data_IF_772273107709
#
_entry.id   IF_772273107709
#
_cell.length_a   1.000
_cell.length_b   1.000
_cell.length_c   1.000
_cell.angle_alpha   90.00
_cell.angle_beta   90.00
_cell.angle_gamma   90.00
#
_symmetry.space_group_name_H-M   'P 1'
#
loop_
_entity.id
_entity.type
_entity.pdbx_description
1 polymer ?
#
# COMPACT_ATOMS: atom_id res chain seq x y z
N UNK A 1 39.30 -17.80 -62.34
CA UNK A 1 38.65 -18.50 -61.64
C UNK A 1 37.50 -17.25 -61.63
N UNK A 2 35.97 -18.04 -61.05
CA UNK A 2 35.12 -17.53 -60.95
C UNK A 2 34.99 -17.55 -59.14
N UNK A 3 35.05 -16.48 -58.27
CA UNK A 3 35.03 -16.86 -57.01
C UNK A 3 33.63 -15.98 -56.51
N UNK A 4 32.90 -17.70 -55.95
CA UNK A 4 31.88 -17.73 -55.57
C UNK A 4 31.82 -17.28 -53.94
N UNK A 5 30.46 -16.37 -53.72
CA UNK A 5 30.73 -15.64 -52.21
C UNK A 5 29.73 -16.43 -51.66
N UNK A 6 29.83 -16.67 -50.56
CA UNK A 6 29.11 -17.28 -49.76
C UNK A 6 28.21 -16.84 -48.46
N UNK A 7 26.84 -16.67 -49.58
CA UNK A 7 25.61 -15.86 -48.67
C UNK A 7 25.37 -16.57 -47.22
N UNK A 8 26.04 -16.03 -45.91
CA UNK A 8 25.98 -16.25 -45.00
C UNK A 8 24.56 -15.94 -44.08
N UNK A 9 24.06 -16.52 -43.57
CA UNK A 9 22.28 -16.64 -43.35
C UNK A 9 22.65 -16.33 -41.85
N UNK A 10 22.75 -15.14 -41.54
CA UNK A 10 22.32 -14.70 -39.71
C UNK A 10 21.17 -14.84 -39.66
N UNK A 11 20.73 -16.23 -38.75
CA UNK A 11 20.32 -16.49 -37.84
C UNK A 11 19.85 -15.57 -36.85
N UNK A 12 18.88 -14.87 -36.94
CA UNK A 12 18.33 -13.34 -35.98
C UNK A 12 17.61 -14.49 -34.98
N UNK A 13 18.27 -15.03 -33.55
CA UNK A 13 17.62 -15.27 -32.42
C UNK A 13 17.16 -14.37 -31.86
N UNK A 14 15.99 -13.75 -31.91
CA UNK A 14 15.22 -13.07 -31.28
C UNK A 14 15.10 -13.68 -30.00
N UNK A 15 15.51 -13.23 -28.77
CA UNK A 15 15.71 -13.93 -27.64
C UNK A 15 14.50 -12.24 -27.51
N UNK A 16 13.35 -13.03 -26.93
CA UNK A 16 12.24 -12.56 -26.39
C UNK A 16 13.04 -12.53 -24.75
N UNK A 17 13.37 -10.55 -24.71
CA UNK A 17 13.25 -10.94 -23.22
C UNK A 17 12.46 -10.91 -22.71
N UNK A 18 11.86 -11.62 -21.79
CA UNK A 18 10.81 -12.07 -20.88
C UNK A 18 10.70 -11.13 -19.69
N UNK A 19 9.50 -9.89 -20.13
CA UNK A 19 9.66 -8.98 -19.21
C UNK A 19 9.44 -9.60 -17.78
N UNK A 20 10.11 -9.18 -16.57
CA UNK A 20 9.61 -9.65 -15.08
C UNK A 20 8.05 -9.15 -15.22
N UNK A 21 6.87 -9.75 -14.67
CA UNK A 21 5.79 -9.97 -14.26
C UNK A 21 5.36 -10.09 -13.00
N UNK A 22 4.50 -9.42 -12.88
CA UNK A 22 3.80 -9.74 -11.01
C UNK A 22 1.96 -9.42 -11.55
N UNK A 23 1.57 -10.43 -10.51
CA UNK A 23 0.16 -10.66 -10.08
C UNK A 23 -0.32 -10.24 -8.69
N UNK A 24 -1.30 -9.40 -9.47
CA UNK A 24 -1.90 -8.96 -7.62
C UNK A 24 -3.15 -8.33 -7.94
N UNK A 25 -3.77 -8.40 -7.22
CA UNK A 25 -5.55 -7.69 -7.23
C UNK A 25 -6.19 -6.83 -7.14
N UNK A 26 -6.98 -6.95 -7.75
CA UNK A 26 -7.32 -5.27 -8.24
C UNK A 26 -8.52 -4.88 -6.85
N UNK A 27 -8.06 -3.70 -6.35
CA UNK A 27 -8.88 -2.88 -4.95
C UNK A 27 -10.17 -2.11 -5.61
N UNK A 28 -9.52 -1.71 -6.71
CA UNK A 28 -10.45 -0.42 -7.18
C UNK A 28 -9.91 0.00 -8.29
N UNK A 29 -11.03 0.02 -9.49
CA UNK A 29 -11.23 0.72 -10.36
C UNK A 29 -12.10 1.89 -10.18
N UNK A 30 -11.12 3.05 -10.47
CA UNK A 30 -11.76 4.23 -11.07
C UNK A 30 -11.59 5.02 -12.45
N UNK A 31 -13.00 5.12 -12.59
CA UNK A 31 -13.10 5.67 -14.41
C UNK A 31 -12.38 6.83 -14.91
N UNK A 32 -11.93 7.36 -15.52
CA UNK A 32 -11.80 8.42 -16.63
C UNK A 32 -12.87 9.02 -16.54
N UNK A 33 -12.79 10.27 -16.67
CA UNK A 33 -13.81 11.46 -17.25
C UNK A 33 -13.24 11.90 -18.66
N UNK A 34 -13.91 11.73 -19.69
CA UNK A 34 -13.24 12.44 -20.63
C UNK A 34 -12.42 11.60 -21.44
N UNK A 35 -10.93 12.27 -21.53
CA UNK A 35 -9.66 11.62 -21.94
C UNK A 35 -9.40 11.24 -20.82
N UNK A 36 -9.50 11.20 -19.44
CA UNK A 36 -8.55 10.72 -18.89
C UNK A 36 -8.71 9.28 -18.70
N UNK A 37 -7.65 8.64 -18.52
CA UNK A 37 -7.44 7.34 -18.64
C UNK A 37 -8.08 6.38 -16.98
N UNK A 38 -8.36 5.56 -17.33
CA UNK A 38 -8.96 5.10 -16.22
C UNK A 38 -7.92 4.28 -15.31
N UNK A 39 -7.81 4.33 -13.82
CA UNK A 39 -7.20 3.65 -13.16
C UNK A 39 -7.58 2.58 -12.41
N UNK A 40 -6.62 1.60 -11.86
CA UNK A 40 -6.76 0.17 -11.41
C UNK A 40 -5.74 0.43 -10.31
N UNK A 41 -6.25 0.46 -8.67
CA UNK A 41 -5.67 0.14 -7.92
C UNK A 41 -5.58 -1.12 -7.47
N UNK A 42 -4.18 -1.76 -7.35
CA UNK A 42 -3.74 -3.34 -6.81
C UNK A 42 -3.56 -3.27 -5.50
N UNK A 43 -3.66 -4.50 -5.09
CA UNK A 43 -3.85 -4.59 -3.32
C UNK A 43 -2.31 -4.37 -2.16
N UNK A 44 -1.12 -4.58 -3.56
CA UNK A 44 -0.45 -4.58 -3.25
C UNK A 44 0.49 -2.77 -3.43
N UNK A 45 -0.43 -1.77 -3.71
CA UNK A 45 -0.21 -0.53 -3.63
C UNK A 45 -0.19 0.12 -5.08
N UNK A 46 0.13 -0.86 -6.02
CA UNK A 46 0.09 -0.22 -7.21
C UNK A 46 -0.76 0.22 -8.20
N UNK A 47 -0.27 0.92 -9.49
CA UNK A 47 -1.35 1.79 -10.03
C UNK A 47 -1.05 1.20 -11.43
N UNK A 48 -2.03 1.09 -12.35
CA UNK A 48 -2.03 1.00 -13.55
C UNK A 48 -2.81 1.69 -14.24
N UNK A 49 -2.42 2.10 -15.51
CA UNK A 49 -3.65 3.07 -15.85
C UNK A 49 -4.01 2.40 -17.26
N UNK A 50 -5.35 2.28 -17.45
CA UNK A 50 -6.08 1.74 -18.78
C UNK A 50 -6.36 2.94 -19.64
N UNK A 51 -6.02 1.93 -21.46
CA UNK A 51 -6.54 3.09 -22.23
C UNK A 51 -8.06 2.14 -22.57
N UNK A 52 -8.37 3.51 -23.17
CA UNK A 52 -9.90 2.94 -23.65
C UNK A 52 -10.56 1.66 -24.01
N UNK A 53 -9.15 0.51 -24.83
CA UNK A 53 -9.69 -0.33 -25.59
C UNK A 53 -9.61 -1.81 -24.32
N UNK A 54 -9.43 -0.96 -23.06
CA UNK A 54 -9.51 -1.79 -22.13
C UNK A 54 -10.59 -2.13 -21.08
N UNK A 55 -11.67 -0.92 -21.48
CA UNK A 55 -12.51 -0.79 -21.09
C UNK A 55 -13.70 -1.98 -20.64
N UNK A 56 -13.53 -2.92 -21.37
CA UNK A 56 -14.49 -4.05 -20.81
C UNK A 56 -13.60 -5.05 -19.49
N UNK A 57 -12.43 -4.78 -18.96
CA UNK A 57 -11.97 -4.82 -17.56
C UNK A 57 -13.04 -4.47 -16.28
N UNK A 58 -13.56 -3.35 -16.76
CA UNK A 58 -14.33 -2.90 -15.73
C UNK A 58 -15.32 -3.64 -15.48
N UNK A 59 -16.15 -3.93 -16.74
CA UNK A 59 -17.13 -5.02 -16.63
C UNK A 59 -16.87 -6.44 -15.84
N UNK A 60 -15.90 -6.64 -16.34
CA UNK A 60 -15.20 -8.06 -15.41
C UNK A 60 -14.58 -7.59 -13.86
N UNK A 61 -14.21 -6.32 -13.61
CA UNK A 61 -14.26 -6.13 -12.23
C UNK A 61 -15.69 -6.27 -11.55
N UNK A 62 -16.63 -5.46 -12.14
CA UNK A 62 -18.09 -5.23 -11.60
C UNK A 62 -18.82 -6.58 -11.21
N UNK A 63 -18.86 -7.75 -12.19
CA UNK A 63 -18.78 -8.68 -12.17
C UNK A 63 -18.54 -9.69 -11.24
N UNK A 64 -16.88 -9.89 -11.16
CA UNK A 64 -16.75 -10.40 -9.99
C UNK A 64 -16.89 -10.25 -8.28
N UNK A 65 -17.19 -9.13 -8.44
CA UNK A 65 -17.51 -8.17 -7.44
C UNK A 65 -18.93 -8.37 -6.89
N UNK A 66 -20.06 -8.63 -7.47
CA UNK A 66 -21.14 -8.78 -7.81
C UNK A 66 -21.32 -10.22 -7.24
N UNK A 67 -20.19 -11.35 -7.59
CA UNK A 67 -20.57 -12.50 -7.75
C UNK A 67 -19.51 -13.24 -6.11
N UNK A 68 -18.75 -12.13 -5.31
CA UNK A 68 -18.26 -12.36 -4.08
C UNK A 68 -16.72 -13.32 -4.76
N UNK A 69 -16.50 -12.95 -5.98
CA UNK A 69 -14.90 -13.27 -6.66
C UNK A 69 -13.92 -12.17 -6.37
N UNK A 70 -12.73 -12.38 -6.82
CA UNK A 70 -11.91 -10.73 -7.65
C UNK A 70 -11.34 -11.30 -8.74
N UNK A 71 -11.05 -10.20 -9.21
CA UNK A 71 -9.91 -9.76 -9.94
C UNK A 71 -8.61 -9.71 -10.12
N UNK A 72 -7.52 -11.02 -10.35
CA UNK A 72 -6.69 -10.73 -10.35
C UNK A 72 -5.89 -10.51 -12.06
N UNK A 73 -4.58 -9.50 -12.00
CA UNK A 73 -4.34 -9.05 -13.12
C UNK A 73 -2.97 -9.46 -13.18
N UNK A 74 -2.37 -9.31 -14.30
CA UNK A 74 -0.97 -9.34 -14.60
C UNK A 74 -0.54 -8.43 -15.11
N UNK A 75 0.66 -8.09 -14.77
CA UNK A 75 1.42 -6.42 -14.80
C UNK A 75 2.83 -6.79 -14.84
N UNK A 76 3.14 -6.10 -16.11
CA UNK A 76 4.81 -6.12 -16.58
C UNK A 76 5.45 -5.04 -15.45
N UNK A 77 6.94 -4.94 -15.65
CA UNK A 77 7.89 -4.58 -14.96
C UNK A 77 7.89 -2.59 -15.00
N UNK A 78 6.89 -2.05 -16.20
CA UNK A 78 6.25 -0.71 -16.58
C UNK A 78 5.07 -0.65 -15.56
N UNK A 79 4.25 -1.38 -14.87
CA UNK A 79 3.56 -1.34 -14.46
C UNK A 79 1.82 -1.20 -15.67
N UNK A 80 2.40 -1.86 -16.49
CA UNK A 80 1.15 -1.80 -18.01
C UNK A 80 0.60 -3.30 -17.76
N UNK A 81 -0.56 -3.08 -17.97
CA UNK A 81 -1.64 -4.62 -18.56
C UNK A 81 -1.37 -5.58 -19.29
N UNK A 82 -1.67 -7.14 -18.65
CA UNK A 82 -1.02 -7.91 -19.66
C UNK A 82 -2.54 -8.84 -19.59
N UNK A 83 -3.05 -8.97 -19.08
CA UNK A 83 -4.08 -10.02 -19.01
C UNK A 83 -4.78 -9.48 -16.93
N UNK A 84 -6.14 -10.37 -17.29
CA UNK A 84 -6.85 -10.68 -16.38
C UNK A 84 -7.46 -11.56 -16.37
N UNK A 85 -8.00 -12.32 -14.63
CA UNK A 85 -8.83 -13.89 -15.11
C UNK A 85 -9.54 -13.14 -13.41
N UNK A 86 -10.63 -13.90 -13.38
CA UNK A 86 -11.93 -13.93 -12.32
C UNK A 86 -10.99 -15.19 -11.42
N UNK A 87 -10.72 -14.90 -10.82
CA UNK A 87 -10.44 -16.15 -9.75
C UNK A 87 -11.51 -16.38 -8.78
N UNK A 88 -12.42 -17.32 -7.98
CA UNK A 88 -13.40 -17.79 -7.69
C UNK A 88 -12.50 -17.65 -5.97
N UNK A 89 -13.46 -16.93 -5.30
CA UNK A 89 -13.00 -16.91 -3.57
C UNK A 89 -13.60 -18.08 -3.02
N UNK A 90 -12.56 -19.27 -3.31
CA UNK A 90 -13.29 -20.54 -2.32
C UNK A 90 -12.72 -20.39 -1.15
N UNK A 91 -12.19 -19.43 -0.28
CA UNK A 91 -12.03 -19.26 0.80
C UNK A 91 -12.77 -18.03 1.50
N UNK A 92 -14.08 -17.74 1.29
CA UNK A 92 -15.11 -17.16 2.06
C UNK A 92 -15.12 -17.21 3.39
N UNK A 93 -13.79 -17.64 4.04
CA UNK A 93 -13.49 -17.78 5.34
C UNK A 93 -13.98 -16.72 6.07
N UNK A 94 -15.53 -16.31 6.31
CA UNK A 94 -16.05 -15.14 7.32
C UNK A 94 -14.90 -14.99 8.21
N UNK A 95 -14.14 -14.00 8.04
CA UNK A 95 -12.90 -13.60 8.92
C UNK A 95 -13.92 -13.79 10.37
N UNK A 96 -13.08 -14.77 11.15
CA UNK A 96 -14.13 -15.71 12.35
C UNK A 96 -14.38 -14.37 12.91
N UNK A 97 -15.45 -14.02 12.82
CA UNK A 97 -16.33 -13.24 13.41
C UNK A 97 -15.34 -12.71 14.83
N UNK A 98 -14.56 -11.55 14.65
CA UNK A 98 -13.58 -11.14 15.73
C UNK A 98 -14.99 -10.00 16.31
N UNK A 99 -15.98 -10.04 17.03
CA UNK A 99 -16.98 -9.17 17.30
C UNK A 99 -16.62 -8.37 18.45
N UNK A 100 -16.16 -7.23 17.86
CA UNK A 100 -15.70 -6.23 18.17
C UNK A 100 -16.39 -5.72 19.21
N UNK A 101 -15.76 -5.49 20.66
CA UNK A 101 -16.62 -4.84 21.87
C UNK A 101 -16.90 -3.34 21.46
N UNK A 102 -18.02 -2.93 21.54
CA UNK A 102 -18.73 -1.86 20.90
C UNK A 102 -17.63 -0.44 21.38
N UNK A 103 -16.49 -0.93 22.57
CA UNK A 103 -15.55 0.53 22.46
C UNK A 103 -14.08 0.40 23.00
N UNK A 104 -13.50 -0.41 21.80
CA UNK A 104 -12.24 -0.37 21.69
C UNK A 104 -12.10 0.77 21.70
N UNK A 105 -11.17 1.23 22.58
CA UNK A 105 -10.13 2.56 22.68
C UNK A 105 -9.13 2.12 22.39
N UNK A 106 -8.05 2.86 21.25
CA UNK A 106 -6.95 2.82 21.02
C UNK A 106 -5.66 3.27 22.02
N UNK A 107 -4.80 3.00 23.29
CA UNK A 107 -4.26 4.04 23.58
C UNK A 107 -2.75 3.67 23.16
N UNK A 108 -2.31 4.76 22.43
CA UNK A 108 -0.86 4.52 21.89
C UNK A 108 0.24 4.88 23.10
N UNK A 109 1.23 4.62 23.25
CA UNK A 109 2.25 4.68 24.34
C UNK A 109 2.97 5.97 23.49
N UNK A 110 2.67 6.93 24.51
CA UNK A 110 3.59 8.06 24.55
C UNK A 110 5.29 8.12 25.36
N UNK A 111 5.88 8.22 24.14
CA UNK A 111 7.43 8.12 24.80
C UNK A 111 7.85 9.14 25.10
N UNK A 112 8.78 9.14 26.13
CA UNK A 112 9.31 9.95 26.91
C UNK A 112 10.23 11.40 26.46
N UNK A 113 10.76 10.98 25.12
CA UNK A 113 11.63 12.07 24.58
C UNK A 113 12.04 11.15 22.89
N UNK A 114 12.19 12.57 22.18
CA UNK A 114 12.85 12.20 20.92
C UNK A 114 13.93 10.84 20.86
N UNK A 115 14.69 10.86 22.12
CA UNK A 115 15.89 10.10 21.76
C UNK A 115 15.25 9.04 22.35
N UNK A 116 14.18 8.25 22.59
CA UNK A 116 13.62 7.05 22.77
C UNK A 116 13.43 6.76 21.73
N UNK A 117 12.32 7.74 20.74
CA UNK A 117 12.45 7.43 19.42
C UNK A 117 13.08 7.38 18.43
N UNK A 118 14.13 7.98 18.70
CA UNK A 118 15.05 7.59 17.39
C UNK A 118 15.83 5.93 17.66
N UNK A 119 16.22 5.95 19.54
CA UNK A 119 16.37 4.59 19.89
C UNK A 119 15.70 3.35 19.07
N UNK A 120 14.50 3.71 19.02
CA UNK A 120 13.54 2.52 18.61
C UNK A 120 13.72 2.76 17.13
N UNK A 121 13.62 3.42 16.55
CA UNK A 121 14.14 3.97 15.11
C UNK A 121 15.42 3.34 14.51
N UNK A 122 16.58 3.62 15.43
CA UNK A 122 17.73 3.40 14.86
C UNK A 122 17.57 1.21 14.81
N UNK A 123 17.33 0.82 15.80
CA UNK A 123 17.15 -1.05 16.02
C UNK A 123 16.45 -1.65 14.95
N UNK A 124 14.96 -0.64 14.17
CA UNK A 124 14.35 -1.32 13.40
C UNK A 124 15.07 -2.32 11.91
N UNK A 125 14.44 -3.16 10.85
CA UNK A 125 15.19 -4.06 10.64
C UNK A 125 15.26 -3.36 8.94
N UNK A 126 16.24 -3.65 8.59
CA UNK A 126 16.96 -3.06 7.05
C UNK A 126 17.09 -3.88 6.39
N UNK A 127 17.38 -5.12 6.78
CA UNK A 127 17.74 -6.50 5.36
C UNK A 127 16.04 -6.76 4.63
N UNK A 128 15.23 -5.89 4.29
CA UNK A 128 14.06 -5.89 3.31
C UNK A 128 14.63 -6.25 1.92
N UNK A 129 13.57 -7.19 1.44
CA UNK A 129 13.73 -7.75 0.13
C UNK A 129 14.07 -6.50 -0.95
N UNK A 130 13.67 -6.04 -2.03
CA UNK A 130 14.06 -4.88 -2.98
C UNK A 130 12.60 -4.53 -3.03
N UNK A 131 11.75 -6.24 -3.56
CA UNK A 131 10.42 -5.71 -3.74
C UNK A 131 9.51 -5.65 -2.74
N UNK A 132 9.82 -5.89 -1.19
CA UNK A 132 8.76 -5.58 -0.39
C UNK A 132 7.71 -4.36 -0.43
N UNK A 133 6.88 -5.03 -0.17
CA UNK A 133 6.05 -4.44 0.62
C UNK A 133 5.51 -3.09 1.21
N UNK A 134 5.12 -1.85 1.52
CA UNK A 134 5.11 -1.12 2.60
C UNK A 134 4.36 -1.55 3.91
N UNK A 135 3.46 -1.90 3.32
CA UNK A 135 2.58 -2.66 4.77
C UNK A 135 2.75 -3.51 5.54
N UNK A 136 3.62 -4.46 4.55
CA UNK A 136 4.75 -5.64 5.32
C UNK A 136 5.81 -5.13 6.18
N UNK A 137 6.54 -4.40 5.58
CA UNK A 137 7.48 -3.79 6.41
C UNK A 137 7.24 -2.90 8.09
N UNK A 138 5.83 -2.35 7.31
CA UNK A 138 5.27 -1.25 8.32
C UNK A 138 4.97 -2.44 9.63
N UNK A 139 3.87 -3.30 9.12
CA UNK A 139 3.22 -4.52 10.42
C UNK A 139 4.98 -5.66 10.95
N UNK A 140 5.71 -5.55 10.05
CA UNK A 140 6.85 -6.42 11.44
C UNK A 140 7.66 -5.26 11.84
N UNK A 141 7.24 -3.97 11.38
CA UNK A 141 8.22 -3.52 12.30
C UNK A 141 7.66 -2.89 13.49
N UNK A 142 5.56 -2.54 13.62
CA UNK A 142 5.49 -2.64 14.93
C UNK A 142 5.06 -4.08 15.55
N UNK A 143 5.10 -4.78 15.34
CA UNK A 143 5.06 -5.84 15.55
C UNK A 143 6.31 -6.28 16.50
N UNK A 144 7.03 -6.31 15.79
CA UNK A 144 9.03 -6.12 16.66
C UNK A 144 9.05 -5.64 17.82
N UNK A 145 8.55 -4.07 17.75
CA UNK A 145 8.38 -2.95 18.48
C UNK A 145 7.64 -3.15 19.55
N UNK A 146 6.17 -3.76 19.27
CA UNK A 146 5.17 -4.38 20.39
C UNK A 146 6.01 -5.64 21.06
N UNK A 147 6.38 -6.17 20.56
CA UNK A 147 7.34 -7.54 21.06
C UNK A 147 8.51 -7.77 22.46
N UNK A 148 9.03 -6.69 21.81
CA UNK A 148 10.13 -6.14 22.10
C UNK A 148 10.17 -5.51 23.59
N UNK A 149 9.43 -3.60 23.46
CA UNK A 149 9.19 -3.18 24.36
C UNK A 149 8.05 -2.46 24.66
N UNK A 150 7.15 -3.64 24.57
CA UNK A 150 5.54 -3.44 24.74
C UNK A 150 5.33 -2.33 24.44
N UNK A 151 5.40 -1.57 23.38
CA UNK A 151 5.55 -0.21 22.32
C UNK A 151 3.75 -0.42 21.85
N UNK A 152 2.70 0.23 21.53
CA UNK A 152 2.03 0.74 21.42
C UNK A 152 2.21 1.48 20.32
N UNK A 153 2.19 1.42 19.27
CA UNK A 153 2.64 2.28 18.40
C UNK A 153 1.00 2.41 17.37
N UNK A 154 1.00 3.57 16.60
CA UNK A 154 0.21 4.02 15.67
C UNK A 154 0.31 3.44 13.96
N UNK A 155 -0.42 3.36 12.93
CA UNK A 155 0.24 3.12 11.95
C UNK A 155 -0.70 4.34 11.41
N UNK A 156 0.13 5.53 10.10
CA UNK A 156 -0.06 6.48 9.33
C UNK A 156 0.10 5.33 8.15
N UNK A 157 -1.47 5.61 7.53
CA UNK A 157 -1.28 5.36 5.88
C UNK A 157 -1.30 6.98 5.02
N UNK A 158 -1.25 7.00 4.27
CA UNK A 158 -0.71 8.27 3.40
C UNK A 158 -1.53 7.20 2.20
N UNK A 159 -2.45 7.96 1.74
CA UNK A 159 -3.62 7.82 0.55
C UNK A 159 -3.59 9.01 -0.32
N UNK A 160 -2.89 8.78 -1.76
CA UNK A 160 -3.02 9.26 -2.64
C UNK A 160 -3.78 9.13 -3.68
N UNK A 161 -4.35 10.35 -3.85
CA UNK A 161 -5.58 10.76 -4.81
C UNK A 161 -5.23 10.43 -6.12
N UNK A 162 -6.76 10.71 -6.84
CA UNK A 162 -6.58 9.81 -8.40
C UNK A 162 -6.11 11.09 -9.11
N UNK A 163 -6.65 12.45 -8.85
CA UNK A 163 -6.10 14.17 -9.20
C UNK A 163 -4.38 13.58 -9.24
N UNK A 164 -3.89 13.30 -8.13
CA UNK A 164 -2.09 13.40 -7.77
C UNK A 164 -1.64 12.27 -8.44
N UNK A 165 -2.21 10.88 -8.85
CA UNK A 165 -1.70 10.21 -9.29
C UNK A 165 -1.93 10.40 -10.67
N UNK A 166 -2.54 11.02 -11.54
CA UNK A 166 -3.29 11.55 -13.16
C UNK A 166 -1.90 12.47 -13.29
N UNK A 167 -2.08 13.53 -11.98
CA UNK A 167 -1.24 14.56 -12.55
C UNK A 167 0.30 14.61 -12.50
N UNK A 168 0.86 13.46 -11.81
CA UNK A 168 2.29 12.90 -11.52
C UNK A 168 2.78 11.63 -12.15
N UNK A 169 1.60 11.11 -12.68
CA UNK A 169 1.90 9.73 -13.41
C UNK A 169 2.56 8.68 -11.72
N UNK A 170 1.82 9.00 -10.64
CA UNK A 170 2.62 8.40 -9.38
C UNK A 170 2.18 6.65 -9.93
N UNK A 171 2.99 5.59 -9.14
CA UNK A 171 3.09 4.72 -9.41
C UNK A 171 2.04 3.63 -8.46
N UNK A 172 2.07 4.69 -7.16
CA UNK A 172 1.64 3.79 -5.62
C UNK A 172 0.22 5.05 -5.35
N UNK A 173 -0.74 3.70 -4.56
CA UNK A 173 -2.03 4.98 -4.18
C UNK A 173 -2.38 4.90 -2.78
N UNK A 174 -1.35 4.12 -1.87
CA UNK A 174 -1.26 4.29 -0.67
C UNK A 174 0.52 4.16 -0.49
N UNK A 175 0.97 4.27 0.61
CA UNK A 175 1.97 4.06 1.79
C UNK A 175 1.46 4.08 3.30
N UNK A 176 2.19 3.33 3.80
CA UNK A 176 2.30 3.39 5.32
C UNK A 176 3.66 3.28 6.04
N UNK A 177 3.53 3.40 7.09
CA UNK A 177 4.78 3.25 8.30
C UNK A 177 4.24 3.50 9.59
N UNK A 178 5.00 2.88 10.59
CA UNK A 178 4.34 3.06 12.21
C UNK A 178 4.71 4.54 12.51
N UNK A 179 3.96 4.64 13.40
CA UNK A 179 3.67 6.45 13.92
C UNK A 179 4.08 6.53 15.69
N UNK A 180 4.24 7.03 15.79
CA UNK A 180 4.88 7.18 17.55
C UNK A 180 4.61 8.75 17.93
N UNK A 181 3.93 8.53 19.16
CA UNK A 181 3.73 10.19 20.06
C UNK A 181 4.85 10.08 21.06
N UNK A 182 5.49 11.62 20.85
CA UNK A 182 6.57 11.80 21.87
C UNK A 182 6.56 12.67 22.40
N UNK A 183 6.70 12.86 23.80
CA UNK A 183 6.33 13.88 24.57
C UNK A 183 7.96 14.64 24.34
N UNK A 184 7.20 15.77 23.41
CA UNK A 184 8.50 17.03 23.37
C UNK A 184 7.85 18.18 23.98
N UNK A 185 8.62 18.71 25.33
CA UNK A 185 8.12 20.06 25.53
C UNK A 185 7.08 19.72 26.42
N UNK A 186 6.33 19.10 27.09
CA UNK A 186 5.18 18.71 27.47
C UNK A 186 3.92 18.36 26.54
N UNK A 187 4.10 18.30 25.23
CA UNK A 187 3.22 18.35 24.27
C UNK A 187 3.60 16.72 23.77
N UNK A 188 2.47 15.92 23.28
CA UNK A 188 2.53 14.69 22.32
C UNK A 188 1.97 15.41 21.55
N UNK A 189 3.85 15.12 20.23
CA UNK A 189 4.23 15.55 19.04
C UNK A 189 4.19 13.59 18.21
N UNK A 190 3.62 14.29 17.04
CA UNK A 190 3.35 12.63 16.29
C UNK A 190 4.80 12.38 15.41
N UNK A 191 5.14 11.10 15.38
CA UNK A 191 6.46 11.11 14.75
C UNK A 191 6.47 9.67 13.74
N UNK A 192 6.82 9.44 12.57
CA UNK A 192 6.48 8.57 11.77
C UNK A 192 8.30 8.10 11.30
N UNK A 193 8.45 6.49 11.56
CA UNK A 193 9.07 6.20 11.60
C UNK A 193 9.38 4.92 10.38
N UNK A 194 9.58 5.29 9.16
CA UNK A 194 9.69 4.81 8.12
C UNK A 194 11.11 4.71 8.00
N UNK A 195 11.74 3.65 8.01
CA UNK A 195 13.64 3.24 8.31
C UNK A 195 13.30 2.78 6.76
N UNK A 196 12.54 2.84 5.32
CA UNK A 196 13.66 2.59 4.42
C UNK A 196 13.47 3.78 3.79
N UNK A 197 12.90 4.96 3.75
CA UNK A 197 12.48 6.47 3.31
C UNK A 197 12.99 7.18 4.32
N UNK A 198 13.97 7.39 5.64
CA UNK A 198 14.07 7.94 6.05
C UNK A 198 15.56 7.60 7.08
N UNK A 199 16.15 8.59 7.81
CA UNK A 199 17.53 8.42 8.60
C UNK A 199 17.48 8.31 9.73
N UNK A 200 15.96 8.62 10.31
CA UNK A 200 15.49 9.33 11.80
C UNK A 200 14.15 9.19 11.68
N UNK A 201 13.25 9.58 12.94
CA UNK A 201 12.04 9.49 12.86
C UNK A 201 11.86 11.12 12.54
N UNK A 202 10.81 11.23 11.49
CA UNK A 202 10.24 12.50 11.34
C UNK A 202 8.78 13.22 11.33
N UNK A 203 8.89 14.25 11.65
CA UNK A 203 7.48 14.92 11.56
C UNK A 203 6.59 13.93 10.48
N UNK A 204 5.30 13.94 10.64
CA UNK A 204 4.35 13.74 9.71
C UNK A 204 4.42 14.81 8.54
N UNK A 205 4.52 16.23 8.95
CA UNK A 205 4.68 16.60 7.38
C UNK A 205 6.16 16.43 6.61
N UNK A 206 7.45 16.28 7.27
CA UNK A 206 8.36 16.14 6.78
C UNK A 206 8.56 14.38 6.33
N UNK A 207 7.69 14.23 6.65
CA UNK A 207 7.32 12.47 6.22
C UNK A 207 6.98 12.60 4.76
N UNK A 208 5.37 13.48 4.74
CA UNK A 208 4.39 13.09 3.31
C UNK A 208 4.99 14.02 2.34
N UNK A 209 6.26 14.97 2.31
CA UNK A 209 6.95 15.73 1.64
C UNK A 209 8.20 14.48 0.76
N UNK A 210 8.11 13.19 1.34
CA UNK A 210 9.33 12.66 0.22
C UNK A 210 8.26 12.17 -0.56
N UNK A 211 7.52 12.03 -0.15
CA UNK A 211 5.91 11.33 -1.43
C UNK A 211 5.06 12.63 -2.09
N UNK A 212 5.12 13.86 -1.88
CA UNK A 212 3.92 14.46 -2.23
C UNK A 212 4.55 16.18 -2.66
N UNK A 213 4.99 15.90 -4.31
CA UNK A 213 5.76 16.43 -4.90
C UNK A 213 5.27 18.07 -4.91
N UNK A 214 3.92 18.19 -4.99
CA UNK A 214 3.21 19.43 -4.95
C UNK A 214 4.14 20.53 -3.63
N UNK A 215 4.32 19.78 -2.61
CA UNK A 215 4.23 20.13 -0.71
C UNK A 215 3.21 20.57 -0.49
N UNK A 216 2.56 20.10 -1.14
CA UNK A 216 0.73 19.94 0.01
C UNK A 216 0.79 19.64 0.96
N UNK A 217 -0.16 20.12 2.28
CA UNK A 217 -0.36 19.19 3.52
C UNK A 217 -1.73 18.18 3.34
N UNK A 218 -1.06 16.96 3.38
CA UNK A 218 -2.14 16.31 3.36
C UNK A 218 -3.12 15.90 4.28
N UNK A 219 -4.49 16.57 4.24
CA UNK A 219 -5.28 16.95 5.50
C UNK A 219 -5.69 15.20 6.21
N UNK A 220 -5.63 15.14 7.83
CA UNK A 220 -5.97 14.05 8.13
C UNK A 220 -7.08 13.60 8.61
N UNK A 221 -7.50 12.62 7.97
CA UNK A 221 -9.13 11.99 8.04
C UNK A 221 -9.20 10.93 9.07
N UNK A 222 -10.47 10.22 9.19
CA UNK A 222 -10.86 8.97 10.39
C UNK A 222 -11.47 8.02 9.64
N UNK A 223 -11.88 8.36 8.40
CA UNK A 223 -12.45 7.35 7.56
C UNK A 223 -12.40 7.51 6.20
N UNK A 224 -11.47 6.15 5.76
CA UNK A 224 -11.72 5.61 4.26
C UNK A 224 -12.57 6.06 3.41
N UNK A 225 -14.22 6.98 3.85
CA UNK A 225 -15.23 7.09 2.80
C UNK A 225 -14.60 8.73 2.43
N UNK A 226 -13.63 8.90 3.57
CA UNK A 226 -13.30 11.08 3.45
C UNK A 226 -12.74 11.16 2.21
N UNK A 227 -11.68 10.12 2.27
CA UNK A 227 -10.26 9.50 1.28
C UNK A 227 -11.03 9.68 0.25
N UNK A 228 -11.78 8.45 -0.04
CA UNK A 228 -12.61 7.68 -1.24
C UNK A 228 -13.51 9.02 -2.05
N UNK A 229 -14.32 9.70 -1.04
CA UNK A 229 -15.56 10.95 -1.44
C UNK A 229 -14.67 12.34 -2.16
N UNK A 230 -13.21 12.07 -1.61
CA UNK A 230 -13.18 13.47 -1.99
C UNK A 230 -11.10 13.19 -2.89
N UNK A 231 -11.64 12.17 -4.13
CA UNK A 231 -10.24 12.51 -4.72
C UNK A 231 -9.70 13.44 -5.75
N UNK A 232 -10.60 14.58 -6.05
CA UNK A 232 -10.45 15.59 -7.02
C UNK A 232 -10.40 16.94 -5.92
N UNK A 233 -9.83 16.69 -4.73
CA UNK A 233 -10.14 18.34 -3.98
C UNK A 233 -8.85 18.07 -2.95
N UNK A 234 -7.78 17.13 -2.93
CA UNK A 234 -6.67 17.44 -2.55
C UNK A 234 -5.36 16.11 -3.09
N UNK A 235 -4.44 16.53 -3.11
CA UNK A 235 -3.13 15.61 -3.17
C UNK A 235 -3.09 14.47 -2.87
N UNK A 236 -3.53 14.23 -1.22
CA UNK A 236 -3.59 12.92 -0.56
C UNK A 236 -4.33 13.39 0.59
N UNK A 237 -4.63 12.11 1.34
CA UNK A 237 -5.29 11.99 2.49
C UNK A 237 -4.45 11.03 3.73
N UNK A 238 -4.72 11.56 5.11
CA UNK A 238 -3.56 10.32 6.16
C UNK A 238 -4.47 10.02 6.77
N UNK A 239 -4.56 8.89 7.47
CA UNK A 239 -5.55 7.99 8.05
C UNK A 239 -4.77 7.17 9.22
N UNK A 240 -5.03 7.64 10.45
CA UNK A 240 -4.10 7.05 11.60
C UNK A 240 -4.48 5.75 12.34
N UNK A 241 -4.13 5.05 12.34
CA UNK A 241 -5.07 3.73 12.73
C UNK A 241 -4.16 2.83 13.98
N UNK A 242 -4.28 2.04 14.57
CA UNK A 242 -3.87 1.24 15.28
C UNK A 242 -2.59 0.03 14.46
N UNK A 243 -1.88 -0.33 15.50
CA UNK A 243 -0.84 -0.83 15.00
C UNK A 243 -1.09 -2.06 14.44
N UNK A 244 -2.34 -2.62 14.52
CA UNK A 244 -2.68 -4.40 14.47
C UNK A 244 -3.45 -3.86 12.73
N UNK A 245 -3.95 -2.94 11.85
CA UNK A 245 -3.95 -2.98 10.81
C UNK A 245 -3.04 -2.75 9.55
N UNK A 246 -3.57 -3.82 9.00
CA UNK A 246 -2.63 -4.35 7.99
C UNK A 246 -2.16 -4.01 7.10
N UNK A 247 -3.49 -3.28 5.81
CA UNK A 247 -3.49 -3.15 4.78
C UNK A 247 -4.96 -2.43 4.84
N UNK A 248 -5.02 -1.74 3.36
CA UNK A 248 -6.14 -0.67 3.16
C UNK A 248 -7.57 -1.41 3.56
N UNK A 249 -7.50 -1.87 3.16
CA UNK A 249 -8.77 -3.19 2.97
C UNK A 249 -9.45 -3.06 4.63
N UNK A 250 -8.52 -3.46 5.88
CA UNK A 250 -8.87 -3.00 6.77
C UNK A 250 -9.80 -2.06 7.47
N UNK A 251 -9.31 -0.93 6.86
CA UNK A 251 -9.54 0.20 7.48
C UNK A 251 -10.69 0.34 6.40
N UNK A 252 -11.30 0.04 5.01
CA UNK A 252 -12.43 -0.16 4.40
C UNK A 252 -13.38 -1.17 5.27
N UNK A 253 -12.98 -2.43 5.88
CA UNK A 253 -13.65 -3.12 6.49
C UNK A 253 -13.94 -2.71 8.06
N UNK A 254 -13.62 -1.77 8.70
CA UNK A 254 -13.72 -1.24 9.97
C UNK A 254 -14.78 -0.23 9.44
N UNK A 255 -14.67 0.21 8.74
CA UNK A 255 -15.34 1.98 8.68
C UNK A 255 -16.62 1.44 7.84
N UNK A 256 -17.26 0.01 7.02
CA UNK A 256 -17.78 -0.71 6.64
C UNK A 256 -19.03 -1.21 7.58
N UNK A 257 -18.18 -2.27 8.62
CA UNK A 257 -18.16 -3.03 9.03
C UNK A 257 -18.46 -2.83 10.79
N UNK A 258 -17.46 -1.75 11.19
CA UNK A 258 -17.02 -1.83 12.67
C UNK A 258 -16.24 -2.86 12.87
N UNK A 259 -15.26 -3.30 11.95
CA UNK A 259 -14.51 -3.90 12.51
C UNK A 259 -13.25 -3.64 12.73
N UNK A 260 -12.59 -3.78 13.86
CA UNK A 260 -11.63 -3.00 15.01
C UNK A 260 -10.58 -4.20 15.00
N UNK A 261 -9.45 -4.60 14.48
CA UNK A 261 -8.24 -4.86 14.95
C UNK A 261 -7.26 -4.94 16.04
N UNK A 262 -7.77 -5.90 17.06
CA UNK A 262 -7.07 -5.58 18.55
C UNK A 262 -5.86 -6.34 18.62
N UNK A 263 -5.31 -7.35 17.75
CA UNK A 263 -4.35 -8.12 18.30
C UNK A 263 -3.65 -8.45 16.69
N UNK A 264 -2.22 -8.72 16.61
CA UNK A 264 -1.71 -9.22 15.52
C UNK A 264 -1.89 -10.34 15.44
N UNK A 265 -2.46 -10.85 13.76
CA UNK A 265 -2.94 -12.02 13.50
C UNK A 265 -1.98 -12.78 13.24
N UNK A 266 -1.68 -13.74 13.56
CA UNK A 266 -0.41 -14.73 13.43
C UNK A 266 0.20 -14.77 11.72
N UNK A 267 -0.83 -14.97 10.86
CA UNK A 267 -0.95 -15.60 9.62
C UNK A 267 -0.36 -14.66 9.07
N UNK A 268 -0.86 -12.97 9.37
CA UNK A 268 -0.40 -12.00 8.57
C UNK A 268 1.28 -11.45 8.95
N UNK A 269 1.38 -11.84 10.21
CA UNK A 269 2.67 -11.37 10.36
C UNK A 269 3.52 -12.57 9.70
N UNK A 270 3.40 -14.18 9.82
CA UNK A 270 4.28 -14.73 8.63
C UNK A 270 4.22 -14.66 8.05
N UNK A 271 3.34 -14.15 6.96
CA UNK A 271 3.05 -13.48 5.54
C UNK A 271 4.29 -12.69 5.50
N UNK A 272 3.97 -11.40 6.31
CA UNK A 272 4.79 -10.28 6.39
C UNK A 272 5.91 -10.12 6.06
N UNK A 273 6.70 -11.21 7.46
CA UNK A 273 7.87 -11.63 7.33
C UNK A 273 8.34 -12.23 6.03
N UNK A 274 7.70 -13.35 5.62
CA UNK A 274 8.43 -13.74 4.29
C UNK A 274 8.41 -12.78 3.00
N UNK A 275 7.35 -12.27 2.61
CA UNK A 275 7.34 -11.27 1.63
C UNK A 275 8.29 -9.83 2.00
N UNK A 276 8.17 -9.41 3.30
CA UNK A 276 9.13 -8.46 3.13
C UNK A 276 10.70 -8.47 3.59
N UNK A 277 11.07 -9.76 3.53
CA UNK A 277 12.64 -9.83 4.74
C UNK A 277 13.10 -11.11 4.02
#
# INVERSE_FOLDING_TARGET
MKTVMPLMFFFLFSFSAFADEFTSRVELIEEGEGNLPHLIKLENGRVVFLDEEERELITDFEDSQRNGDYLEVVVDNTNSFVSAETVENENSVSPEEVKTAPNFSYDPTVLGSYSEANSIFSRMRRNYQNESQCYNRAHIWAYEEYKRSNLNSMKLFLFFTNRYIRNYRYQWWFHVSPMVLVNEGGASVERVLDRRYTTTPRFVNSWTNIFIYSGRKCPVVQKYNDYRNNQEKEDCYLIPVSMYFWQPRDIVSRDNNGYEKKSFIKSEVDWAYWEAF
#
